data_IF_524478673645
#
_entry.id   IF_524478673645
#
_cell.length_a   1.000
_cell.length_b   1.000
_cell.length_c   1.000
_cell.angle_alpha   90.00
_cell.angle_beta   90.00
_cell.angle_gamma   90.00
#
_symmetry.space_group_name_H-M   'P 1'
#
loop_
_entity.id
_entity.type
_entity.pdbx_description
1 polymer ?
#
# COMPACT_ATOMS: atom_id res chain seq x y z
N UNK A 1 -12.67 -8.65 14.88
CA UNK A 1 -14.16 -7.80 14.18
C UNK A 1 -13.55 -7.59 12.85
N UNK A 2 -13.99 -8.05 11.39
CA UNK A 2 -14.13 -8.12 9.99
C UNK A 2 -14.11 -6.68 10.15
N UNK A 3 -13.31 -5.54 9.56
CA UNK A 3 -12.39 -4.70 9.28
C UNK A 3 -13.59 -4.34 7.75
N UNK A 4 -15.38 -3.85 8.09
CA UNK A 4 -16.10 -3.26 7.02
C UNK A 4 -15.86 -2.26 6.01
N UNK A 5 -14.72 -1.43 6.80
CA UNK A 5 -14.51 -0.34 6.36
C UNK A 5 -13.29 -0.42 5.22
N UNK A 6 -12.64 -1.20 5.28
CA UNK A 6 -11.40 -1.78 4.47
C UNK A 6 -12.08 -2.34 3.31
N UNK A 7 -13.20 -3.50 3.01
CA UNK A 7 -13.65 -4.19 2.15
C UNK A 7 -14.61 -3.15 1.29
N UNK A 8 -15.06 -1.91 1.58
CA UNK A 8 -15.52 -0.93 0.81
C UNK A 8 -14.13 -0.25 0.11
N UNK A 9 -13.37 0.24 0.25
CA UNK A 9 -11.91 0.83 -0.10
C UNK A 9 -11.20 0.02 -0.71
N UNK A 10 -11.52 -1.35 -0.80
CA UNK A 10 -11.28 -2.25 -1.65
C UNK A 10 -11.99 -2.09 -3.25
N UNK A 11 -13.24 -1.87 -2.81
CA UNK A 11 -14.08 -1.94 -3.77
C UNK A 11 -14.44 -0.76 -4.84
N UNK A 12 -13.80 0.40 -4.21
CA UNK A 12 -13.69 1.49 -4.55
C UNK A 12 -11.88 1.47 -5.73
N UNK A 13 -11.35 0.80 -5.28
CA UNK A 13 -10.08 0.53 -5.73
C UNK A 13 -10.03 0.33 -7.62
N UNK A 14 -8.92 0.96 -8.16
CA UNK A 14 -8.94 0.94 -9.48
C UNK A 14 -8.11 -0.38 -9.68
N UNK A 15 -8.16 -0.92 -10.63
CA UNK A 15 -7.41 -2.46 -11.18
C UNK A 15 -6.20 -2.79 -11.21
N UNK A 16 -5.77 -1.23 -11.59
CA UNK A 16 -4.38 -1.65 -11.58
C UNK A 16 -3.58 -1.44 -9.77
N UNK A 17 -4.33 -0.85 -8.75
CA UNK A 17 -3.73 -0.67 -7.65
C UNK A 17 -4.19 -2.17 -7.36
N UNK A 18 -5.20 -3.03 -7.45
CA UNK A 18 -5.33 -3.80 -6.69
C UNK A 18 -3.96 -4.73 -7.18
N UNK A 19 -4.17 -4.96 -8.15
CA UNK A 19 -2.93 -6.27 -9.02
C UNK A 19 -1.71 -5.92 -8.35
N UNK A 20 -1.39 -4.32 -7.97
CA UNK A 20 -0.18 -3.97 -7.36
C UNK A 20 0.25 -4.06 -6.15
N UNK A 21 -1.43 -4.19 -5.05
CA UNK A 21 -1.58 -4.59 -3.70
C UNK A 21 -1.10 -6.16 -3.48
N UNK A 22 -1.62 -6.50 -4.41
CA UNK A 22 -1.56 -8.48 -4.66
C UNK A 22 -0.29 -8.71 -4.93
N UNK A 23 0.34 -8.22 -5.53
CA UNK A 23 1.72 -8.50 -5.90
C UNK A 23 2.93 -8.55 -4.92
N UNK A 24 2.86 -7.22 -4.26
CA UNK A 24 3.17 -6.57 -2.98
C UNK A 24 3.19 -7.65 -1.64
N UNK A 25 2.33 -8.08 -1.74
CA UNK A 25 1.62 -9.59 -0.56
C UNK A 25 2.55 -10.21 -0.81
N UNK A 26 2.75 -10.94 -1.97
CA UNK A 26 2.75 -12.25 -2.59
C UNK A 26 4.59 -11.94 -2.14
N UNK A 27 5.06 -10.74 -2.51
CA UNK A 27 6.58 -10.86 -2.00
C UNK A 27 7.06 -10.69 -0.89
N UNK A 28 6.10 -10.14 -0.12
CA UNK A 28 5.77 -10.16 1.20
C UNK A 28 5.99 -11.73 2.13
N UNK A 29 4.94 -12.37 1.20
CA UNK A 29 4.90 -13.88 1.68
C UNK A 29 6.18 -15.02 0.92
N UNK A 30 6.31 -14.65 -0.02
CA UNK A 30 7.91 -15.02 -0.53
C UNK A 30 9.06 -14.95 0.30
N UNK A 31 9.05 -14.02 0.94
CA UNK A 31 10.47 -13.68 1.60
C UNK A 31 11.29 -14.50 2.36
N UNK A 32 12.42 -15.01 2.07
CA UNK A 32 12.83 -15.93 2.94
C UNK A 32 13.88 -15.18 3.74
N UNK A 33 14.56 -14.12 3.69
CA UNK A 33 15.51 -12.97 4.65
C UNK A 33 14.79 -11.83 4.27
N UNK A 34 15.15 -11.30 5.23
CA UNK A 34 14.70 -9.66 5.41
C UNK A 34 15.47 -8.85 3.42
N UNK A 35 16.42 -9.14 3.17
CA UNK A 35 17.22 -8.77 1.89
C UNK A 35 16.29 -8.36 0.97
N UNK A 36 15.71 -9.83 0.83
CA UNK A 36 14.14 -10.19 -0.21
C UNK A 36 12.97 -8.89 -0.24
N UNK A 37 13.16 -8.75 0.70
CA UNK A 37 12.86 -7.12 0.82
C UNK A 37 12.97 -6.01 0.05
N UNK A 38 14.13 -5.93 0.35
CA UNK A 38 14.53 -4.06 -0.07
C UNK A 38 14.40 -3.56 -1.42
N UNK A 39 13.89 -4.55 -2.69
CA UNK A 39 13.52 -3.90 -3.49
C UNK A 39 11.87 -3.40 -3.37
N UNK A 40 11.27 -3.92 -2.71
CA UNK A 40 9.38 -4.18 -2.63
C UNK A 40 10.13 -2.67 -1.41
N UNK A 41 11.02 -2.76 -0.51
CA UNK A 41 10.85 -1.28 0.07
C UNK A 41 10.78 -0.32 -0.35
N UNK A 42 12.18 -0.28 -1.18
CA UNK A 42 12.87 0.95 -2.23
C UNK A 42 11.45 1.68 -3.21
N UNK A 43 10.36 0.80 -3.72
CA UNK A 43 9.54 0.72 -4.54
C UNK A 43 8.31 1.17 -4.01
N UNK A 44 7.98 1.08 -2.59
CA UNK A 44 7.19 1.31 -2.19
C UNK A 44 7.12 2.72 -1.53
N UNK A 45 8.44 2.86 -1.00
CA UNK A 45 8.71 4.26 -0.35
C UNK A 45 8.63 5.75 -1.99
N UNK A 46 8.83 4.72 -3.02
CA UNK A 46 8.96 5.97 -4.04
C UNK A 46 7.07 5.97 -4.97
N UNK A 47 6.37 5.16 -4.32
CA UNK A 47 4.77 5.10 -4.31
C UNK A 47 4.56 5.82 -3.71
N UNK A 48 4.68 6.07 -2.35
CA UNK A 48 4.14 6.78 -0.67
C UNK A 48 4.32 8.02 -1.17
N UNK A 49 6.12 8.88 -1.58
CA UNK A 49 6.23 9.97 -1.95
C UNK A 49 5.69 10.54 -3.40
N UNK A 50 5.24 9.69 -4.15
CA UNK A 50 4.90 10.05 -5.60
C UNK A 50 3.31 10.31 -4.84
N UNK A 51 1.98 9.60 -4.20
CA UNK A 51 1.30 9.57 -3.73
C UNK A 51 1.00 10.93 -2.64
N UNK A 52 1.77 11.37 -2.01
CA UNK A 52 2.37 12.60 -1.44
C UNK A 52 1.95 13.75 -1.89
N UNK A 53 2.62 13.97 -3.04
CA UNK A 53 3.05 14.37 -4.17
C UNK A 53 1.98 15.37 -4.75
N UNK A 54 1.11 14.30 -5.47
CA UNK A 54 0.12 13.85 -6.24
C UNK A 54 -1.06 14.81 -5.20
N UNK A 55 -1.29 14.04 -3.65
CA UNK A 55 -2.31 14.59 -2.85
C UNK A 55 -2.07 16.43 -2.43
N UNK A 56 -0.84 16.54 -2.89
CA UNK A 56 -0.51 18.02 -2.15
C UNK A 56 -0.82 18.89 -3.22
N UNK A 57 -0.87 18.24 -4.73
CA UNK A 57 -1.31 18.98 -5.69
C UNK A 57 -2.88 18.51 -5.95
N UNK A 58 -3.45 18.19 -5.78
CA UNK A 58 -5.10 18.22 -5.86
C UNK A 58 -5.72 18.93 -4.76
N UNK A 59 -5.18 18.65 -3.54
CA UNK A 59 -5.45 20.27 -2.47
C UNK A 59 -5.05 21.19 -2.68
N UNK A 60 -3.99 21.78 -3.57
CA UNK A 60 -3.82 23.26 -3.74
C UNK A 60 -4.86 23.23 -4.89
N UNK A 61 -5.00 22.65 -6.10
CA UNK A 61 -6.08 22.71 -6.89
C UNK A 61 -7.36 22.48 -7.02
N UNK A 62 -7.52 22.16 -5.53
CA UNK A 62 -8.97 22.36 -5.08
C UNK A 62 -9.53 20.87 -5.57
N UNK A 63 -9.03 19.75 -5.71
CA UNK A 63 -9.64 18.55 -6.98
C UNK A 63 -9.79 17.66 -5.52
N UNK A 64 -11.24 17.51 -4.78
CA UNK A 64 -11.26 17.05 -3.70
C UNK A 64 -11.03 15.69 -4.32
N UNK A 65 -11.60 15.10 -5.66
CA UNK A 65 -11.91 13.70 -6.06
C UNK A 65 -10.53 13.30 -6.42
N UNK A 66 -9.69 13.90 -6.44
CA UNK A 66 -8.53 13.71 -6.78
C UNK A 66 -7.59 13.02 -5.31
N UNK A 67 -8.07 14.21 -5.04
CA UNK A 67 -7.42 13.93 -3.36
C UNK A 67 -8.17 12.83 -2.42
N UNK A 68 -9.22 12.39 -3.09
CA UNK A 68 -9.76 10.75 -2.34
C UNK A 68 -9.21 10.00 -2.75
N UNK A 69 -8.74 9.79 -4.16
CA UNK A 69 -8.63 8.70 -5.13
C UNK A 69 -6.62 8.57 -4.41
N UNK A 70 -6.24 9.16 -4.01
CA UNK A 70 -5.14 9.49 -3.44
C UNK A 70 -4.71 9.29 -2.24
N UNK A 71 -5.50 9.79 -1.50
CA UNK A 71 -5.67 9.17 -0.42
C UNK A 71 -6.10 7.80 0.52
N UNK A 72 -6.94 6.84 -0.97
CA UNK A 72 -7.34 5.99 -0.85
C UNK A 72 -5.61 4.78 -0.98
N UNK A 73 -5.24 4.81 -2.39
CA UNK A 73 -3.39 4.66 -3.17
C UNK A 73 -3.02 4.70 -1.57
N UNK A 74 -2.52 6.14 -1.01
CA UNK A 74 -1.46 6.37 -0.01
C UNK A 74 -1.97 5.10 1.46
N UNK A 75 -3.17 5.49 1.95
CA UNK A 75 -3.15 3.98 2.70
C UNK A 75 -2.57 2.42 2.47
N UNK A 76 -3.21 2.15 1.17
CA UNK A 76 -2.42 0.90 0.75
C UNK A 76 -1.36 0.92 0.74
N UNK A 77 -0.13 1.88 0.41
CA UNK A 77 1.53 2.19 0.45
C UNK A 77 1.40 1.97 1.91
N UNK A 78 1.63 2.72 2.73
CA UNK A 78 1.60 2.57 4.29
C UNK A 78 1.06 1.32 4.67
N UNK A 79 0.11 0.53 4.21
CA UNK A 79 -0.25 -0.78 5.48
C UNK A 79 1.14 -1.67 4.35
N UNK A 80 1.54 -1.80 3.21
CA UNK A 80 2.43 -2.67 3.09
C UNK A 80 3.86 -2.28 3.51
N UNK A 81 3.97 -1.01 3.92
CA UNK A 81 5.67 -0.66 4.77
C UNK A 81 5.51 -1.04 5.81
N UNK A 82 4.17 -0.81 6.41
CA UNK A 82 4.20 -1.45 8.12
C UNK A 82 4.37 -3.51 7.87
N UNK A 83 3.59 -3.68 6.68
CA UNK A 83 3.86 -5.09 6.48
C UNK A 83 5.53 -5.56 6.38
N UNK A 84 5.84 -4.96 5.80
CA UNK A 84 7.44 -4.94 4.94
C UNK A 84 8.40 -4.32 6.19
N UNK A 85 7.51 -3.91 7.49
CA UNK A 85 8.88 -3.43 8.63
C UNK A 85 8.12 -4.29 9.76
N UNK A 86 6.87 -5.01 9.83
CA UNK A 86 6.15 -6.13 10.72
C UNK A 86 6.98 -7.34 10.15
N UNK A 87 7.53 -7.64 9.27
CA UNK A 87 7.78 -9.11 8.98
C UNK A 87 9.24 -9.69 9.42
N UNK A 88 8.97 -11.09 9.59
CA UNK A 88 9.80 -11.70 10.80
C UNK A 88 10.02 -13.10 9.96
N UNK A 89 11.35 -13.66 10.42
CA UNK A 89 11.80 -14.64 9.63
C UNK A 89 11.19 -16.08 10.71
N UNK A 90 10.92 -16.80 9.28
CA UNK A 90 10.20 -17.92 9.92
C UNK A 90 8.93 -17.62 10.64
N UNK A 91 8.35 -16.68 10.28
CA UNK A 91 6.68 -15.96 11.12
C UNK A 91 5.62 -16.11 9.96
N UNK A 92 4.62 -16.51 10.14
CA UNK A 92 3.63 -16.10 9.26
C UNK A 92 3.36 -14.47 9.42
N UNK A 93 3.28 -14.32 8.07
CA UNK A 93 3.09 -12.53 7.70
C UNK A 93 1.25 -12.32 7.97
N UNK A 94 1.03 -11.73 8.72
CA UNK A 94 -0.23 -11.01 8.81
C UNK A 94 -0.27 -9.65 7.96
N UNK A 95 -0.81 -9.90 6.98
CA UNK A 95 -1.27 -8.77 5.98
C UNK A 95 -2.44 -8.00 6.66
N UNK A 96 -2.47 -6.86 6.83
CA UNK A 96 -3.24 -5.32 7.20
C UNK A 96 -4.27 -5.54 5.59
N UNK A 97 -5.64 -5.58 5.92
CA UNK A 97 -6.77 -4.79 4.95
C UNK A 97 -7.19 -3.96 4.96
#
# INVERSE_FOLDING_TARGET
GVDVAADETLRVAEPGLLAAVLDAHEAIEEAAAPRDLDPLREANEQRIRRSEELLGRAFRDGDVDAAKREAVRLRYWVNIRESVHDWEEGRPVVLPH
#
